data_IF_679140686235
#
_entry.id   IF_679140686235
#
_cell.length_a   1.000
_cell.length_b   1.000
_cell.length_c   1.000
_cell.angle_alpha   90.00
_cell.angle_beta   90.00
_cell.angle_gamma   90.00
#
_symmetry.space_group_name_H-M   'P 1'
#
loop_
_entity.id
_entity.type
_entity.pdbx_description
1 polymer ?
#
# COMPACT_ATOMS: atom_id res chain seq x y z
N UNK A 1 20.14 31.91 1.58
CA UNK A 1 19.11 31.11 2.00
C UNK A 1 18.23 30.99 0.90
N UNK A 2 18.39 29.53 0.29
CA UNK A 2 18.06 28.86 -0.56
C UNK A 2 17.26 27.75 -0.16
N UNK A 3 15.92 27.56 0.53
CA UNK A 3 14.72 26.99 -0.26
C UNK A 3 15.37 25.19 0.27
N UNK A 4 15.23 24.62 1.60
CA UNK A 4 15.16 23.53 2.09
C UNK A 4 13.48 22.78 1.89
N UNK A 5 13.42 23.10 0.41
CA UNK A 5 11.94 22.21 -0.25
C UNK A 5 12.08 20.65 0.47
N UNK A 6 11.44 20.32 1.24
CA UNK A 6 11.74 18.83 1.83
C UNK A 6 11.79 17.99 0.75
N UNK A 7 12.54 16.90 0.58
CA UNK A 7 13.24 16.41 -0.50
C UNK A 7 11.94 15.00 -0.77
N UNK A 8 10.68 14.96 0.00
CA UNK A 8 9.68 14.50 -0.67
C UNK A 8 8.84 15.16 -1.29
N UNK A 9 8.87 16.60 -0.82
CA UNK A 9 8.36 17.41 -2.01
C UNK A 9 9.57 17.75 -3.31
N UNK A 10 10.51 17.55 -3.03
CA UNK A 10 11.76 18.08 -4.32
C UNK A 10 11.35 16.71 -4.74
N UNK A 11 11.64 15.61 -4.63
CA UNK A 11 11.36 14.48 -5.23
C UNK A 11 9.82 14.31 -6.13
N UNK A 12 8.78 14.44 -5.37
CA UNK A 12 7.47 14.67 -5.50
C UNK A 12 7.11 16.13 -6.69
N UNK A 13 7.69 16.71 -6.25
CA UNK A 13 7.15 17.85 -6.77
C UNK A 13 8.06 17.52 -8.54
N UNK A 14 9.72 17.19 -8.64
CA UNK A 14 10.04 16.78 -9.89
C UNK A 14 9.44 15.95 -10.55
N UNK A 15 8.59 15.11 -10.23
CA UNK A 15 7.78 14.45 -10.40
C UNK A 15 6.16 14.96 -11.22
N UNK A 16 5.80 15.85 -10.84
CA UNK A 16 4.21 16.87 -11.12
C UNK A 16 5.20 17.76 -12.10
N UNK A 17 6.08 18.43 -11.75
CA UNK A 17 6.72 19.67 -12.61
C UNK A 17 7.47 18.92 -14.30
N UNK A 18 7.83 17.74 -14.55
CA UNK A 18 7.32 16.98 -15.60
C UNK A 18 5.56 16.78 -15.79
N UNK A 19 5.47 17.92 -16.86
CA UNK A 19 4.16 18.11 -17.50
C UNK A 19 4.82 16.47 -18.30
N UNK A 20 4.10 15.74 -18.07
CA UNK A 20 3.71 14.73 -19.16
C UNK A 20 4.37 14.95 -20.17
N UNK A 21 5.16 14.71 -20.73
CA UNK A 21 5.93 14.38 -22.24
C UNK A 21 5.56 13.64 -22.91
N UNK A 22 4.14 13.75 -23.24
CA UNK A 22 2.78 12.73 -24.20
C UNK A 22 3.87 12.44 -25.17
N UNK A 23 4.69 13.00 -25.54
CA UNK A 23 6.03 13.14 -26.91
C UNK A 23 6.26 11.80 -27.15
N UNK A 24 6.43 10.78 -26.37
CA UNK A 24 7.66 9.36 -26.14
C UNK A 24 6.67 8.42 -26.71
N UNK A 25 5.26 8.25 -26.09
CA UNK A 25 4.77 7.04 -25.72
C UNK A 25 3.55 7.40 -26.42
N UNK A 26 2.63 6.23 -27.11
CA UNK A 26 1.36 6.29 -27.69
C UNK A 26 0.08 6.53 -26.81
N UNK A 27 -0.82 7.41 -26.51
CA UNK A 27 -1.50 8.30 -25.72
C UNK A 27 -2.36 7.25 -25.62
N UNK A 28 -2.68 5.93 -25.82
CA UNK A 28 -3.29 4.52 -26.19
C UNK A 28 -2.13 3.56 -25.55
N UNK A 29 -1.77 2.83 -24.54
CA UNK A 29 -0.87 2.03 -24.29
C UNK A 29 -1.50 0.55 -24.70
N UNK A 30 -2.67 0.58 -24.37
CA UNK A 30 -3.20 -0.95 -24.95
C UNK A 30 -4.54 -1.29 -24.83
N UNK A 31 -5.33 -2.02 -25.77
CA UNK A 31 -7.30 -2.83 -25.55
C UNK A 31 -7.53 -2.02 -23.89
N UNK A 32 -8.62 -1.31 -23.69
CA UNK A 32 -9.47 -1.73 -22.16
C UNK A 32 -10.19 -3.17 -21.85
N UNK A 33 -10.31 -3.66 -23.13
CA UNK A 33 -11.08 -4.94 -22.89
C UNK A 33 -10.54 -6.15 -22.46
N UNK A 34 -10.13 -6.59 -21.28
CA UNK A 34 -9.14 -7.80 -20.73
C UNK A 34 -9.33 -9.11 -21.49
N UNK A 35 -10.31 -9.02 -22.10
CA UNK A 35 -10.37 -10.27 -23.54
C UNK A 35 -9.61 -10.26 -24.31
N UNK A 36 -9.15 -9.31 -24.76
CA UNK A 36 -8.76 -8.84 -25.90
C UNK A 36 -7.46 -9.05 -25.84
N UNK A 37 -6.31 -9.74 -27.16
CA UNK A 37 -4.90 -9.83 -26.93
C UNK A 37 -4.37 -8.77 -27.09
N UNK A 38 -4.67 -7.75 -27.38
CA UNK A 38 -3.74 -6.47 -27.24
C UNK A 38 -4.50 -5.62 -26.01
N UNK A 39 -5.23 -6.32 -24.99
CA UNK A 39 -4.84 -5.83 -23.86
C UNK A 39 -3.66 -6.08 -23.14
N UNK A 40 -3.20 -7.38 -23.02
CA UNK A 40 -1.85 -7.94 -23.05
C UNK A 40 -0.46 -7.33 -23.08
N UNK A 41 -0.86 -6.46 -24.59
CA UNK A 41 0.40 -5.29 -25.01
C UNK A 41 0.89 -4.51 -24.10
N UNK A 42 2.40 -4.64 -23.57
CA UNK A 42 2.46 -4.05 -23.00
C UNK A 42 3.49 -2.72 -23.27
N UNK A 43 3.67 -3.15 -25.10
CA UNK A 43 4.22 -2.03 -25.81
C UNK A 43 3.92 -2.09 -26.98
N UNK A 44 3.00 -1.73 -27.80
CA UNK A 44 2.29 -1.92 -29.19
C UNK A 44 3.43 -0.28 -29.56
N UNK A 45 4.03 -0.67 -30.33
CA UNK A 45 5.10 0.13 -31.21
C UNK A 45 4.75 0.13 -32.01
N UNK A 46 3.35 -0.27 -33.03
CA UNK A 46 2.86 0.58 -33.88
C UNK A 46 1.46 1.01 -33.05
N UNK A 47 0.85 2.64 -33.61
CA UNK A 47 -0.40 2.63 -33.39
C UNK A 47 -1.66 2.07 -34.01
N UNK A 48 -1.10 0.94 -35.64
CA UNK A 48 -2.32 0.58 -36.00
C UNK A 48 -3.17 -0.34 -35.39
N UNK A 49 -3.15 -0.40 -34.29
CA UNK A 49 -4.11 -1.64 -33.72
C UNK A 49 -5.25 -1.00 -33.12
N UNK A 50 -5.50 0.60 -33.09
CA UNK A 50 -6.54 1.57 -32.88
C UNK A 50 -7.11 2.26 -34.27
N UNK A 51 -7.98 2.98 -33.92
CA UNK A 51 -8.35 4.25 -34.92
C UNK A 51 -9.13 5.40 -34.00
N UNK A 52 -8.93 6.16 -34.04
CA UNK A 52 -10.09 7.93 -34.08
C UNK A 52 -11.23 7.15 -33.89
N UNK A 53 -12.00 7.92 -33.16
CA UNK A 53 -13.50 7.19 -32.76
C UNK A 53 -14.47 8.62 -32.18
N UNK A 54 -13.92 9.70 -32.70
CA UNK A 54 -14.74 11.13 -32.21
C UNK A 54 -14.11 11.28 -30.75
N UNK A 55 -15.13 12.47 -30.32
CA UNK A 55 -14.45 12.91 -28.93
C UNK A 55 -16.07 13.37 -28.18
N UNK A 56 -16.10 13.61 -27.40
CA UNK A 56 -17.14 13.97 -26.08
C UNK A 56 -16.38 15.29 -25.06
N UNK A 57 -17.32 16.18 -24.34
CA UNK A 57 -16.67 17.04 -23.99
C UNK A 57 -17.18 16.38 -22.27
N UNK A 58 -16.63 16.95 -21.14
CA UNK A 58 -16.37 16.98 -20.00
C UNK A 58 -16.28 18.36 -19.18
N UNK A 59 -16.68 18.58 -18.41
CA UNK A 59 -16.38 19.59 -17.52
C UNK A 59 -15.13 19.45 -16.45
N UNK A 60 -14.57 18.27 -16.37
CA UNK A 60 -13.58 18.20 -15.48
C UNK A 60 -12.01 17.97 -16.17
N UNK A 61 -12.52 17.72 -17.54
CA UNK A 61 -11.45 17.71 -18.78
C UNK A 61 -11.48 18.19 -20.04
N UNK A 62 -12.36 19.11 -20.14
CA UNK A 62 -12.75 19.40 -21.68
C UNK A 62 -12.72 18.53 -22.63
N UNK A 63 -12.41 18.38 -24.08
CA UNK A 63 -12.75 17.85 -24.84
C UNK A 63 -11.64 16.28 -24.78
N UNK A 64 -12.61 15.26 -24.78
CA UNK A 64 -11.93 14.16 -24.50
C UNK A 64 -11.78 13.27 -25.86
N UNK A 65 -10.54 12.87 -26.35
CA UNK A 65 -10.68 11.72 -27.59
C UNK A 65 -11.17 10.54 -26.84
N UNK A 66 -12.02 9.90 -28.09
CA UNK A 66 -11.91 8.32 -28.23
C UNK A 66 -11.46 7.43 -29.55
N UNK A 67 -10.96 6.31 -28.99
CA UNK A 67 -10.62 5.51 -29.88
C UNK A 67 -11.40 4.07 -30.08
N UNK A 68 -11.17 3.08 -31.26
CA UNK A 68 -11.51 1.69 -31.60
C UNK A 68 -10.53 0.82 -31.63
N UNK A 69 -10.44 -0.40 -30.72
CA UNK A 69 -9.72 -1.12 -30.65
C UNK A 69 -9.89 -1.89 -32.33
N UNK A 70 -9.06 -2.16 -33.51
CA UNK A 70 -9.13 -2.53 -34.44
C UNK A 70 -9.67 -3.77 -34.60
N UNK A 71 -8.70 -4.96 -33.52
CA UNK A 71 -9.02 -6.17 -33.41
C UNK A 71 -10.43 -6.87 -32.89
N UNK A 72 -11.06 -6.20 -31.54
CA UNK A 72 -12.06 -6.80 -30.97
C UNK A 72 -12.72 -5.54 -30.88
N UNK A 73 -13.13 -4.47 -32.09
CA UNK A 73 -14.22 -3.53 -32.04
C UNK A 73 -14.66 -2.54 -30.44
N UNK A 74 -14.03 -2.79 -29.89
CA UNK A 74 -14.43 -2.16 -28.14
C UNK A 74 -14.06 -0.67 -27.95
N UNK A 75 -14.84 0.51 -28.13
CA UNK A 75 -14.35 1.39 -27.75
C UNK A 75 -13.87 1.92 -26.49
N UNK A 76 -12.74 3.02 -26.52
CA UNK A 76 -12.49 3.75 -25.44
C UNK A 76 -11.79 5.08 -25.39
N UNK A 77 -11.60 5.56 -23.91
CA UNK A 77 -11.21 7.43 -24.20
C UNK A 77 -9.95 7.57 -23.63
N UNK A 78 -9.37 8.14 -24.06
CA UNK A 78 -8.00 8.83 -23.60
C UNK A 78 -7.82 8.80 -22.15
N UNK A 79 -9.27 8.88 -21.33
CA UNK A 79 -9.39 9.14 -19.74
C UNK A 79 -9.29 7.61 -19.27
N UNK A 80 -9.88 6.22 -20.17
CA UNK A 80 -9.63 5.04 -19.82
C UNK A 80 -8.23 4.10 -19.12
N UNK A 81 -6.96 5.10 -19.35
CA UNK A 81 -5.73 5.12 -19.19
C UNK A 81 -5.40 6.07 -18.21
N UNK A 82 -6.28 7.33 -17.62
CA UNK A 82 -5.73 8.07 -16.66
C UNK A 82 -5.90 7.53 -15.07
N UNK A 83 -5.62 7.94 -14.13
CA UNK A 83 -5.33 7.69 -12.84
C UNK A 83 -6.87 8.02 -12.20
N UNK A 84 -7.31 9.60 -12.82
CA UNK A 84 -8.57 10.38 -12.71
C UNK A 84 -9.54 9.60 -13.49
N UNK A 85 -9.91 8.27 -14.18
CA UNK A 85 -11.05 8.16 -14.53
C UNK A 85 -11.97 7.79 -13.84
N UNK A 86 -13.53 8.22 -14.39
CA UNK A 86 -14.46 8.94 -14.03
C UNK A 86 -14.41 9.88 -12.64
N UNK A 87 -13.42 10.52 -12.09
CA UNK A 87 -13.29 11.59 -11.26
C UNK A 87 -14.03 12.89 -11.59
N UNK A 88 -14.63 13.73 -11.48
CA UNK A 88 -14.90 14.83 -11.31
C UNK A 88 -14.73 16.13 -11.17
N UNK A 89 -13.95 15.82 -10.29
CA UNK A 89 -12.89 16.84 -9.58
C UNK A 89 -11.34 16.59 -8.97
N UNK A 90 -10.98 16.68 -10.54
CA UNK A 90 -9.26 16.17 -10.10
C UNK A 90 -8.39 16.86 -9.51
N UNK A 91 -7.31 16.46 -8.63
CA UNK A 91 -6.72 17.25 -7.49
C UNK A 91 -5.14 16.69 -7.88
N UNK A 92 -4.02 17.67 -7.40
CA UNK A 92 -3.19 17.27 -7.10
C UNK A 92 -2.86 16.29 -5.80
N UNK A 93 -2.52 15.15 -6.04
CA UNK A 93 -2.08 14.15 -5.26
C UNK A 93 -1.27 14.42 -4.29
N UNK A 94 -0.38 15.33 -3.99
CA UNK A 94 1.19 15.68 -4.07
C UNK A 94 0.90 16.12 -2.60
N UNK A 95 0.26 17.08 -2.25
CA UNK A 95 -0.30 17.73 -1.02
C UNK A 95 -1.11 16.72 -0.24
N UNK A 96 -1.93 15.66 -0.92
CA UNK A 96 -2.63 14.81 -0.30
C UNK A 96 -1.58 13.81 0.77
N UNK A 97 -1.11 13.01 -0.25
CA UNK A 97 0.08 12.16 0.33
C UNK A 97 1.13 13.11 1.42
N UNK A 98 1.26 14.14 1.65
CA UNK A 98 2.05 14.80 2.23
C UNK A 98 1.47 15.17 3.62
N UNK A 99 -0.13 15.65 3.72
CA UNK A 99 -0.56 15.73 4.68
C UNK A 99 -0.86 13.93 5.26
N UNK A 100 -1.02 12.85 4.53
CA UNK A 100 -1.32 11.75 5.26
C UNK A 100 -0.06 11.35 5.97
N UNK A 101 1.23 11.74 5.44
CA UNK A 101 2.69 11.27 6.40
C UNK A 101 2.73 12.33 7.03
N UNK A 102 2.25 13.49 7.50
CA UNK A 102 2.39 14.36 8.40
C UNK A 102 0.98 14.36 9.34
N UNK A 103 1.03 13.16 9.64
CA UNK A 103 0.22 12.70 10.29
C UNK A 103 -1.44 14.05 10.63
N UNK A 104 -1.67 14.23 9.62
CA UNK A 104 -3.00 15.63 9.15
C UNK A 104 -4.40 14.53 9.04
N UNK A 105 -5.10 14.40 10.11
CA UNK A 105 -7.13 13.86 10.02
C UNK A 105 -7.22 14.09 8.92
N UNK A 106 -7.88 13.52 8.45
CA UNK A 106 -8.67 14.10 6.98
C UNK A 106 -9.90 14.98 7.32
N UNK A 107 -10.10 15.64 8.66
CA UNK A 107 -11.32 16.61 9.10
C UNK A 107 -10.25 17.96 8.45
N UNK A 108 -9.10 17.92 9.20
CA UNK A 108 -8.26 18.69 8.87
C UNK A 108 -7.57 19.39 7.61
N UNK A 109 -7.69 17.81 6.58
CA UNK A 109 -6.97 18.35 5.27
C UNK A 109 -8.49 18.60 4.06
N UNK A 110 -9.79 18.50 4.94
CA UNK A 110 -11.40 18.97 4.20
C UNK A 110 -11.23 20.33 4.62
N UNK A 111 -10.69 21.54 5.44
CA UNK A 111 -10.72 22.82 6.08
C UNK A 111 -9.27 23.45 5.17
N UNK A 112 -8.61 22.78 4.66
CA UNK A 112 -7.37 23.36 3.44
C UNK A 112 -7.95 22.82 2.15
N UNK A 113 -8.17 22.22 1.98
CA UNK A 113 -8.61 21.44 0.26
C UNK A 113 -9.98 21.54 0.05
N UNK A 114 -11.25 21.83 0.73
CA UNK A 114 -12.33 22.03 0.45
C UNK A 114 -12.98 21.08 0.02
N UNK A 115 -12.27 19.85 0.21
CA UNK A 115 -13.21 18.31 -0.52
C UNK A 115 -13.83 17.81 1.19
N UNK A 116 -14.68 16.91 0.85
CA UNK A 116 -15.45 15.99 2.23
C UNK A 116 -14.22 14.96 2.13
N UNK A 117 -14.84 14.33 3.56
CA UNK A 117 -13.96 13.41 3.66
C UNK A 117 -14.09 12.24 2.86
N UNK A 118 -15.00 12.00 1.61
CA UNK A 118 -15.14 10.85 0.97
C UNK A 118 -14.57 11.10 0.06
N UNK A 119 -14.45 12.30 -0.66
CA UNK A 119 -13.55 12.66 -1.51
C UNK A 119 -11.85 12.28 -1.79
N UNK A 120 -11.62 12.83 -0.55
CA UNK A 120 -10.16 13.02 0.47
C UNK A 120 -9.90 11.29 0.05
N UNK A 121 -10.51 10.32 0.85
CA UNK A 121 -10.16 9.01 0.81
C UNK A 121 -10.71 8.22 -0.33
N UNK A 122 -11.55 8.88 -1.01
CA UNK A 122 -11.68 8.42 -3.07
C UNK A 122 -10.01 8.73 -3.27
N UNK A 123 -9.38 9.70 -2.85
CA UNK A 123 -8.26 10.36 -3.98
C UNK A 123 -7.28 8.72 -3.27
N UNK A 124 -7.47 8.92 -2.19
CA UNK A 124 -6.07 7.57 -1.40
C UNK A 124 -6.04 6.33 -1.73
N UNK A 125 -7.79 5.92 -2.22
CA UNK A 125 -7.97 4.84 -2.43
C UNK A 125 -7.18 4.55 -4.29
N UNK A 126 -7.32 5.52 -4.90
CA UNK A 126 -6.94 5.42 -6.14
C UNK A 126 -5.48 6.05 -6.37
N UNK A 127 -4.95 6.58 -5.37
CA UNK A 127 -3.62 6.93 -5.89
C UNK A 127 -2.69 5.55 -4.63
N UNK A 128 -3.32 4.90 -4.03
CA UNK A 128 -3.05 3.86 -3.23
C UNK A 128 -2.96 2.64 -4.75
N UNK A 129 -3.36 2.63 -5.44
CA UNK A 129 -3.57 1.17 -6.72
C UNK A 129 -2.15 1.74 -7.18
N UNK A 130 -1.92 2.88 -7.73
CA UNK A 130 -0.95 3.28 -8.59
C UNK A 130 0.45 2.94 -7.82
N UNK A 131 0.29 3.48 -6.31
CA UNK A 131 1.80 3.38 -5.41
C UNK A 131 1.57 1.57 -5.15
N UNK A 132 0.76 0.95 -4.96
CA UNK A 132 1.21 -0.26 -4.55
C UNK A 132 1.68 -1.13 -6.00
N UNK A 133 1.50 -0.85 -7.51
CA UNK A 133 1.91 -1.50 -8.71
C UNK A 133 2.97 -1.07 -8.63
N UNK A 134 3.75 0.21 -8.00
CA UNK A 134 4.89 1.29 -8.18
C UNK A 134 5.95 0.11 -7.19
N UNK A 135 5.27 -0.35 -5.75
CA UNK A 135 5.87 -0.71 -5.03
C UNK A 135 6.32 -2.26 -5.37
N UNK A 136 5.40 -3.05 -6.28
CA UNK A 136 5.52 -4.45 -6.72
C UNK A 136 6.48 -4.28 -7.89
N UNK A 137 6.95 -3.30 -9.26
CA UNK A 137 7.87 -3.46 -9.69
C UNK A 137 9.11 -3.21 -8.98
N UNK A 138 9.08 -1.98 -7.83
CA UNK A 138 10.21 -1.67 -7.43
C UNK A 138 10.64 -3.24 -6.50
N UNK A 139 9.84 -3.74 -5.85
CA UNK A 139 9.95 -4.98 -5.05
C UNK A 139 10.70 -6.09 -5.91
N UNK A 140 10.15 -5.90 -7.17
CA UNK A 140 11.41 -6.56 -8.06
C UNK A 140 12.70 -6.46 -8.63
N UNK A 141 13.18 -5.15 -8.38
CA UNK A 141 14.64 -4.50 -8.28
C UNK A 141 15.00 -5.01 -7.26
N UNK A 142 14.76 -4.89 -5.75
CA UNK A 142 15.40 -5.02 -4.71
C UNK A 142 16.17 -6.02 -4.58
N UNK A 143 17.00 -6.31 -4.05
CA UNK A 143 17.57 -7.61 -3.56
C UNK A 143 17.09 -7.83 -2.28
N UNK A 144 16.50 -8.95 -1.90
CA UNK A 144 16.10 -9.15 -0.67
C UNK A 144 17.13 -9.32 0.32
N UNK A 145 17.05 -9.15 1.99
CA UNK A 145 18.14 -9.22 2.79
C UNK A 145 18.18 -10.75 3.20
N UNK A 146 19.49 -10.66 3.98
CA UNK A 146 19.63 -12.43 4.56
C UNK A 146 18.88 -12.67 5.88
N UNK A 147 18.02 -11.47 6.28
CA UNK A 147 17.69 -10.94 7.86
C UNK A 147 16.20 -10.69 7.76
N UNK A 148 14.97 -11.02 8.27
CA UNK A 148 13.80 -10.42 8.18
C UNK A 148 13.25 -10.04 9.61
N UNK A 149 12.80 -9.18 10.02
CA UNK A 149 11.96 -9.07 10.97
C UNK A 149 10.35 -8.71 11.12
N UNK A 150 9.96 -9.89 11.68
CA UNK A 150 8.66 -10.12 11.85
C UNK A 150 7.58 -9.67 13.03
N UNK A 151 6.50 -8.90 13.20
CA UNK A 151 6.12 -8.78 14.56
C UNK A 151 4.42 -8.02 14.17
N UNK A 152 3.52 -7.60 14.75
CA UNK A 152 2.01 -7.15 14.64
C UNK A 152 1.87 -5.66 15.43
N UNK A 153 1.69 -5.04 14.57
CA UNK A 153 0.99 -3.74 15.34
C UNK A 153 -0.16 -3.27 15.66
N UNK A 154 -0.58 -3.59 16.97
CA UNK A 154 -1.86 -3.72 17.28
C UNK A 154 -2.30 -2.44 17.52
N UNK A 155 -3.58 -2.15 16.50
CA UNK A 155 -4.49 -1.00 16.39
C UNK A 155 -5.99 -1.27 16.51
N UNK A 156 -6.71 -0.72 16.06
CA UNK A 156 -8.14 -0.40 15.81
C UNK A 156 -8.80 -0.01 15.07
N UNK A 157 -10.06 -0.66 14.39
CA UNK A 157 -11.26 0.21 13.13
C UNK A 157 -12.46 -0.05 13.80
N UNK A 158 -13.41 1.28 13.08
CA UNK A 158 -14.51 1.54 13.70
C UNK A 158 -14.65 1.73 15.28
N UNK A 159 -14.60 1.15 15.83
CA UNK A 159 -14.35 1.01 17.62
C UNK A 159 -13.12 0.21 17.88
N UNK A 160 -13.21 0.60 19.11
CA UNK A 160 -12.46 -0.18 20.38
C UNK A 160 -12.47 -1.52 20.49
N UNK A 161 -14.18 -2.00 19.86
CA UNK A 161 -14.65 -3.19 20.19
C UNK A 161 -13.80 -4.31 19.08
N UNK A 162 -13.69 -3.52 17.86
CA UNK A 162 -13.08 -4.25 16.77
C UNK A 162 -11.45 -4.07 16.71
N UNK A 163 -10.70 -4.51 18.07
CA UNK A 163 -9.47 -4.68 17.34
C UNK A 163 -8.82 -5.26 16.50
N UNK A 164 -7.45 -4.57 16.15
CA UNK A 164 -6.65 -5.17 14.99
C UNK A 164 -5.34 -5.12 14.95
N UNK A 165 -4.45 -6.68 14.69
CA UNK A 165 -3.43 -6.20 14.44
C UNK A 165 -2.67 -6.36 12.68
N UNK A 166 -2.01 -5.04 12.77
CA UNK A 166 -0.89 -5.38 11.66
C UNK A 166 0.32 -5.95 11.14
N UNK A 167 0.15 -7.48 11.01
CA UNK A 167 1.40 -7.96 10.65
C UNK A 167 2.09 -7.54 9.85
N UNK A 168 3.07 -7.14 10.18
CA UNK A 168 4.69 -6.06 9.52
C UNK A 168 6.21 -7.16 9.10
N UNK A 169 6.47 -7.56 7.89
CA UNK A 169 7.55 -7.97 7.48
C UNK A 169 8.56 -6.96 7.29
N UNK A 170 9.67 -6.84 7.67
CA UNK A 170 10.17 -6.09 7.84
C UNK A 170 11.93 -6.52 7.61
N UNK A 171 12.85 -6.31 6.20
CA UNK A 171 14.20 -6.10 6.51
C UNK A 171 15.21 -5.73 7.55
N UNK A 172 16.14 -6.51 7.73
CA UNK A 172 16.48 -6.30 9.00
C UNK A 172 17.25 -5.15 9.32
N UNK A 173 18.20 -4.94 8.03
CA UNK A 173 19.33 -4.14 7.93
C UNK A 173 18.81 -2.66 7.15
N UNK A 174 17.67 -2.51 6.38
CA UNK A 174 17.20 -1.64 5.93
C UNK A 174 15.58 -0.68 6.39
N UNK A 175 15.60 -1.21 6.92
CA UNK A 175 14.07 -1.01 7.88
C UNK A 175 12.95 -1.18 6.71
N UNK A 176 13.40 -2.05 5.70
CA UNK A 176 12.29 -1.86 4.37
C UNK A 176 10.94 -2.77 4.74
N UNK A 177 9.95 -2.21 4.69
CA UNK A 177 8.45 -2.92 4.81
C UNK A 177 8.23 -3.24 3.33
N UNK A 178 8.32 -5.20 3.73
CA UNK A 178 7.85 -5.84 2.36
C UNK A 178 6.32 -6.14 2.14
N UNK A 179 6.20 -6.24 3.31
CA UNK A 179 4.66 -6.67 3.13
C UNK A 179 3.48 -6.50 4.90
N UNK A 180 2.65 -5.75 4.18
CA UNK A 180 1.61 -5.80 5.55
C UNK A 180 0.53 -6.71 5.63
N UNK A 181 0.18 -7.12 6.65
CA UNK A 181 -1.14 -8.43 6.69
C UNK A 181 -2.08 -8.02 7.40
N UNK A 182 -3.75 -8.10 7.95
CA UNK A 182 -4.49 -7.80 8.70
C UNK A 182 -4.76 -8.67 9.41
N UNK A 183 -5.38 -8.58 10.78
CA UNK A 183 -6.09 -9.53 11.57
C UNK A 183 -6.81 -9.03 12.16
N UNK A 184 -8.17 -9.05 12.25
CA UNK A 184 -9.42 -9.09 13.06
C UNK A 184 -9.00 -9.74 14.43
N UNK A 185 -8.74 -8.72 15.77
CA UNK A 185 -8.96 -9.30 17.11
C UNK A 185 -9.99 -9.35 17.61
N UNK A 186 -10.05 -10.30 18.87
CA UNK A 186 -11.27 -10.24 19.73
C UNK A 186 -10.71 -9.37 20.56
N UNK A 187 -12.22 -8.17 20.90
CA UNK A 187 -11.84 -7.54 22.00
C UNK A 187 -11.32 -8.33 23.54
N UNK A 188 -9.90 -7.38 23.64
CA UNK A 188 -9.34 -8.40 25.09
C UNK A 188 -8.91 -7.31 25.91
N UNK A 189 -8.76 -7.29 27.50
CA UNK A 189 -7.89 -6.21 27.83
C UNK A 189 -8.89 -6.12 29.34
N UNK A 190 -8.58 -5.49 30.08
CA UNK A 190 -9.96 -4.92 30.79
C UNK A 190 -10.56 -3.69 30.23
N UNK A 191 -12.36 -4.32 30.81
CA UNK A 191 -13.28 -4.08 30.83
C UNK A 191 -14.34 -3.60 31.88
N UNK A 192 -15.04 -3.15 31.41
CA UNK A 192 -16.09 -3.39 32.43
C UNK A 192 -17.77 -3.63 31.92
N UNK A 193 -18.16 -3.69 33.38
CA UNK A 193 -19.20 -5.21 32.97
C UNK A 193 -20.18 -4.61 32.09
N UNK A 194 -20.20 -3.06 31.58
CA UNK A 194 -21.01 -2.82 30.76
C UNK A 194 -20.81 -2.48 29.07
N UNK A 195 -19.36 -2.87 29.28
CA UNK A 195 -18.27 -3.35 27.94
C UNK A 195 -18.23 -4.63 27.96
N UNK A 196 -18.94 -5.36 28.79
CA UNK A 196 -18.34 -6.74 28.51
C UNK A 196 -19.79 -7.07 27.79
N UNK A 197 -20.60 -6.54 28.27
CA UNK A 197 -22.02 -6.88 27.80
C UNK A 197 -22.26 -6.61 26.27
N UNK A 198 -21.90 -4.92 26.05
CA UNK A 198 -22.06 -4.49 24.80
C UNK A 198 -21.05 -5.25 23.65
N UNK A 199 -19.90 -6.29 23.99
CA UNK A 199 -19.10 -6.98 23.24
C UNK A 199 -19.55 -8.24 23.27
N UNK A 200 -20.49 -9.05 24.35
CA UNK A 200 -21.33 -10.08 23.78
C UNK A 200 -22.41 -10.10 22.84
N UNK A 201 -22.84 -8.52 23.20
CA UNK A 201 -24.10 -8.15 21.93
C UNK A 201 -23.71 -8.16 20.32
N UNK A 202 -22.56 -7.73 20.60
CA UNK A 202 -22.06 -7.22 19.12
C UNK A 202 -21.87 -9.00 18.41
N UNK A 203 -21.15 -9.91 19.86
CA UNK A 203 -20.49 -11.02 18.92
C UNK A 203 -21.67 -11.90 18.95
N UNK A 204 -23.26 -11.43 19.55
CA UNK A 204 -24.33 -12.34 19.01
C UNK A 204 -24.65 -11.82 17.38
N UNK A 205 -24.36 -10.56 17.50
CA UNK A 205 -25.21 -10.24 16.37
C UNK A 205 -24.28 -10.28 14.92
N UNK A 206 -22.77 -9.93 15.03
CA UNK A 206 -22.04 -9.78 13.92
C UNK A 206 -21.12 -10.81 14.03
N UNK A 207 -20.90 -11.77 14.51
CA UNK A 207 -20.40 -13.05 14.89
C UNK A 207 -18.78 -12.45 15.47
N UNK A 208 -18.29 -13.98 16.11
CA UNK A 208 -17.02 -13.54 17.30
C UNK A 208 -15.92 -12.95 16.02
N UNK A 209 -14.92 -12.65 16.04
CA UNK A 209 -13.23 -12.36 15.32
C UNK A 209 -12.73 -13.76 15.45
N UNK A 210 -12.61 -14.57 14.22
CA UNK A 210 -11.49 -15.46 13.86
C UNK A 210 -10.24 -15.68 14.75
N UNK A 211 -10.56 -16.65 15.90
CA UNK A 211 -9.04 -16.87 16.43
C UNK A 211 -8.00 -17.07 15.64
N UNK A 212 -8.12 -17.57 14.60
CA UNK A 212 -6.97 -17.95 13.74
C UNK A 212 -6.40 -16.57 12.83
N UNK A 213 -6.79 -15.81 12.86
CA UNK A 213 -6.37 -14.48 11.92
C UNK A 213 -5.06 -13.91 11.84
N UNK A 214 -4.10 -13.83 13.05
CA UNK A 214 -2.96 -13.49 13.21
C UNK A 214 -1.98 -14.90 12.03
N UNK A 215 -2.39 -16.11 12.86
CA UNK A 215 -1.79 -17.40 11.74
C UNK A 215 -1.89 -17.32 10.32
N UNK A 216 -3.26 -16.80 10.09
CA UNK A 216 -3.88 -16.80 8.37
C UNK A 216 -2.54 -15.85 7.54
N UNK A 217 -2.68 -14.56 8.23
CA UNK A 217 -2.22 -13.31 7.72
C UNK A 217 -0.45 -13.48 7.42
N UNK A 218 0.08 -14.13 8.37
CA UNK A 218 1.63 -14.49 9.06
C UNK A 218 2.15 -15.55 7.63
N UNK A 219 0.86 -16.50 7.60
CA UNK A 219 1.21 -17.86 6.90
C UNK A 219 1.00 -17.04 5.19
N UNK A 220 0.41 -16.06 4.78
CA UNK A 220 0.45 -15.74 3.53
C UNK A 220 1.59 -14.66 3.31
N UNK A 221 2.16 -13.78 4.19
CA UNK A 221 2.84 -13.16 4.00
C UNK A 221 4.53 -14.17 4.08
N UNK A 222 4.55 -15.14 5.01
CA UNK A 222 5.50 -15.69 4.83
C UNK A 222 5.55 -16.91 3.13
N UNK A 223 4.24 -17.97 2.80
CA UNK A 223 4.39 -17.99 1.37
C UNK A 223 4.99 -17.18 0.15
N UNK A 224 4.30 -15.88 0.62
CA UNK A 224 4.76 -15.06 -0.63
C UNK A 224 6.22 -14.59 -0.36
N UNK A 225 6.78 -14.47 0.71
CA UNK A 225 8.09 -14.39 1.11
C UNK A 225 9.27 -15.70 0.14
N UNK A 226 8.49 -17.14 0.26
CA UNK A 226 9.63 -18.17 0.12
C UNK A 226 9.06 -17.89 -1.61
N UNK A 227 8.20 -17.82 -1.96
CA UNK A 227 8.07 -17.80 -3.21
C UNK A 227 8.73 -16.28 -3.97
N UNK A 228 9.01 -15.30 -3.19
CA UNK A 228 9.52 -13.90 -3.49
C UNK A 228 11.25 -14.70 -3.83
N UNK A 229 12.02 -15.45 -2.54
CA UNK A 229 13.14 -15.91 -2.32
C UNK A 229 13.63 -16.84 -3.50
N UNK A 230 12.65 -18.10 -3.80
CA UNK A 230 12.34 -18.76 -4.77
C UNK A 230 12.27 -18.43 -6.67
N UNK A 231 12.19 -17.44 -6.55
CA UNK A 231 12.01 -16.26 -7.99
C UNK A 231 13.33 -15.95 -8.16
N UNK A 232 14.19 -15.24 -7.20
CA UNK A 232 15.75 -14.31 -7.07
C UNK A 232 16.63 -15.42 -6.60
N UNK A 233 16.34 -16.58 -6.92
CA UNK A 233 17.26 -17.77 -6.30
C UNK A 233 18.34 -17.22 -5.54
N UNK A 234 17.37 -17.05 -4.19
CA UNK A 234 18.06 -16.67 -2.50
C UNK A 234 18.44 -17.74 -1.60
N UNK A 235 19.33 -18.01 -1.52
CA UNK A 235 19.62 -18.63 -0.02
C UNK A 235 18.57 -18.69 1.24
N UNK A 236 18.68 -19.38 1.62
CA UNK A 236 17.70 -19.34 3.26
C UNK A 236 18.26 -18.55 4.23
N UNK A 237 16.99 -17.27 4.97
CA UNK A 237 16.95 -16.73 5.45
C UNK A 237 16.72 -16.75 6.83
N UNK A 238 16.82 -15.50 8.03
CA UNK A 238 16.64 -15.51 8.97
C UNK A 238 15.15 -14.60 9.30
N UNK A 239 14.76 -15.49 10.14
CA UNK A 239 13.66 -14.80 10.31
C UNK A 239 13.42 -14.28 11.87
N UNK A 240 13.35 -13.25 12.37
CA UNK A 240 13.12 -12.80 13.67
C UNK A 240 12.03 -12.50 14.15
N UNK A 241 11.45 -12.85 15.38
CA UNK A 241 9.84 -12.61 15.82
C UNK A 241 9.79 -12.41 17.31
N UNK A 242 8.68 -12.53 17.53
CA UNK A 242 8.70 -12.32 19.24
C UNK A 242 7.92 -13.92 19.28
N UNK A 243 7.81 -14.19 20.54
CA UNK A 243 6.98 -15.58 21.23
C UNK A 243 5.83 -15.58 20.66
N UNK A 244 4.96 -15.39 19.85
CA UNK A 244 3.48 -14.94 18.93
C UNK A 244 3.69 -16.68 19.05
N UNK A 245 3.05 -17.43 19.48
CA UNK A 245 2.65 -18.64 18.91
C UNK A 245 1.81 -18.91 17.53
N UNK A 246 1.37 -18.10 17.12
CA UNK A 246 0.67 -18.20 16.19
C UNK A 246 1.73 -17.91 14.73
N UNK A 247 3.12 -17.24 14.86
CA UNK A 247 3.70 -17.12 14.06
C UNK A 247 4.70 -18.62 13.85
N UNK A 248 4.88 -19.49 14.62
CA UNK A 248 5.32 -20.51 14.77
C UNK A 248 4.52 -21.88 13.71
N UNK A 249 3.11 -21.38 14.05
CA UNK A 249 2.43 -21.75 13.39
C UNK A 249 2.19 -21.66 12.42
N UNK A 250 2.03 -20.99 11.91
CA UNK A 250 2.13 -20.17 10.36
C UNK A 250 3.19 -20.47 9.71
N UNK A 251 4.27 -20.59 10.01
CA UNK A 251 5.35 -21.20 9.54
C UNK A 251 5.38 -22.92 8.79
N UNK A 252 4.54 -23.11 10.14
CA UNK A 252 4.91 -24.97 9.65
C UNK A 252 3.36 -24.60 8.69
N UNK A 253 3.12 -24.02 8.46
CA UNK A 253 1.92 -24.32 7.36
C UNK A 253 2.43 -23.97 5.75
N UNK A 254 3.29 -23.09 6.36
CA UNK A 254 4.08 -22.36 4.81
C UNK A 254 4.83 -23.85 4.09
N UNK A 255 4.43 -23.84 2.85
CA UNK A 255 5.57 -25.28 1.80
C UNK A 255 6.59 -24.37 1.70
N UNK A 256 7.64 -25.52 1.96
CA UNK A 256 9.17 -25.13 1.70
C UNK A 256 9.75 -23.96 3.46
N UNK A 257 8.63 -23.68 3.97
CA UNK A 257 8.72 -22.58 5.02
C UNK A 257 9.87 -22.87 6.04
N UNK A 258 9.72 -24.11 6.83
CA UNK A 258 10.81 -24.52 7.54
C UNK A 258 12.34 -24.76 7.05
N UNK A 259 12.49 -25.44 5.45
CA UNK A 259 13.76 -25.41 5.07
C UNK A 259 14.43 -23.99 4.38
N UNK A 260 13.51 -23.29 3.99
CA UNK A 260 13.98 -22.31 3.60
C UNK A 260 14.16 -20.85 4.36
N UNK A 261 13.52 -21.32 5.78
CA UNK A 261 13.18 -19.77 6.49
C UNK A 261 14.45 -20.37 7.73
N UNK A 262 14.79 -19.90 8.86
CA UNK A 262 15.39 -20.32 9.49
C UNK A 262 14.64 -19.19 11.12
N UNK A 263 13.72 -19.90 11.75
CA UNK A 263 13.42 -18.96 12.66
C UNK A 263 13.34 -18.65 14.01
N UNK A 264 13.84 -17.41 14.45
CA UNK A 264 14.70 -17.39 15.97
C UNK A 264 13.06 -16.60 16.28
N UNK A 265 12.81 -16.51 18.31
CA UNK A 265 11.92 -15.85 18.70
C UNK A 265 13.21 -14.89 19.48
N UNK A 266 12.73 -14.08 19.62
CA UNK A 266 13.15 -13.08 21.19
C UNK A 266 12.30 -12.43 21.95
N UNK A 267 12.32 -12.11 22.87
CA UNK A 267 11.75 -11.54 23.92
C UNK A 267 11.21 -10.50 23.54
N UNK A 268 10.20 -9.91 23.31
CA UNK A 268 9.47 -9.25 23.43
C UNK A 268 9.93 -7.57 24.15
N UNK A 269 10.49 -8.28 25.70
CA UNK A 269 10.05 -7.35 26.78
C UNK A 269 11.99 -6.73 27.01
N UNK A 270 12.76 -7.21 26.20
CA UNK A 270 13.87 -6.79 25.84
C UNK A 270 14.34 -5.44 25.44
N UNK A 271 15.42 -4.53 25.71
CA UNK A 271 15.10 -3.06 25.48
C UNK A 271 15.24 -2.97 24.17
N UNK A 272 14.61 -1.39 23.23
CA UNK A 272 13.97 -1.18 22.17
C UNK A 272 15.33 -0.51 21.85
N UNK A 273 16.75 -1.47 21.75
CA UNK A 273 17.78 -0.56 21.12
C UNK A 273 18.11 -1.01 20.14
N UNK A 274 19.31 -0.33 18.94
CA UNK A 274 19.49 -1.00 17.74
C UNK A 274 19.92 -2.51 17.88
N UNK A 275 20.29 -3.08 18.87
CA UNK A 275 21.08 -3.89 19.11
C UNK A 275 20.20 -5.36 19.18
N UNK A 276 18.98 -4.90 19.66
CA UNK A 276 18.14 -5.72 19.22
C UNK A 276 17.13 -6.12 18.02
N UNK A 277 17.06 -7.65 17.66
CA UNK A 277 16.86 -8.58 16.52
C UNK A 277 15.13 -8.24 16.15
N UNK A 278 14.51 -7.37 17.11
CA UNK A 278 13.15 -6.82 16.83
C UNK A 278 13.48 -5.74 16.39
N UNK A 279 14.21 -4.71 16.64
CA UNK A 279 14.70 -3.31 16.71
C UNK A 279 13.73 -2.83 15.05
N UNK A 280 13.70 -3.09 14.20
CA UNK A 280 13.37 -2.77 12.76
C UNK A 280 11.74 -2.82 12.70
N UNK A 281 11.36 -3.72 13.40
CA UNK A 281 9.89 -3.81 13.38
C UNK A 281 9.28 -2.76 14.51
N UNK A 282 9.70 -2.79 15.49
CA UNK A 282 9.50 -1.59 16.81
C UNK A 282 9.19 -0.21 16.01
N UNK A 283 11.00 0.04 15.23
CA UNK A 283 11.13 1.18 14.54
C UNK A 283 9.90 1.59 13.72
N UNK A 284 9.55 0.95 12.64
CA UNK A 284 8.31 0.48 11.83
C UNK A 284 6.95 1.02 12.74
N UNK A 285 6.45 0.65 13.67
CA UNK A 285 5.62 0.69 14.86
C UNK A 285 5.65 2.38 15.18
N UNK A 286 6.97 2.68 15.46
CA UNK A 286 7.07 3.39 16.19
C UNK A 286 7.04 4.61 15.05
N UNK A 287 7.24 4.68 13.80
CA UNK A 287 6.95 5.65 12.51
C UNK A 287 5.58 5.21 12.34
N UNK A 288 4.63 4.67 12.34
CA UNK A 288 3.33 4.42 11.99
C UNK A 288 2.67 5.32 12.69
N UNK A 289 2.89 5.21 14.89
CA UNK A 289 2.51 6.04 15.82
C UNK A 289 2.64 7.50 15.14
N UNK A 290 3.67 8.08 14.51
CA UNK A 290 4.27 9.14 14.65
C UNK A 290 3.45 9.88 13.20
N UNK A 291 3.68 9.00 12.10
CA UNK A 291 3.49 9.94 11.29
C UNK A 291 1.95 9.73 10.29
N UNK A 292 1.03 8.46 11.26
CA UNK A 292 -0.46 8.57 11.07
C UNK A 292 -1.46 8.38 12.06
N UNK A 293 -2.03 9.46 11.34
CA UNK A 293 -3.68 10.58 12.42
C UNK A 293 -4.43 9.32 13.14
N UNK A 294 -4.52 8.38 12.52
CA UNK A 294 -5.37 6.95 12.61
C UNK A 294 -4.60 5.99 13.85
N UNK A 295 -3.23 6.45 14.54
CA UNK A 295 -2.77 5.50 15.22
C UNK A 295 -1.97 6.13 16.11
N UNK A 296 -2.76 7.52 16.64
CA UNK A 296 -2.46 8.02 17.81
C UNK A 296 -3.20 8.69 18.73
N UNK A 297 -3.99 8.76 18.25
CA UNK A 297 -5.45 9.18 19.24
C UNK A 297 -6.56 8.17 19.10
N UNK A 298 -7.08 7.97 20.61
CA UNK A 298 -8.17 6.54 20.87
C UNK A 298 -9.51 6.59 19.86
N UNK A 299 -9.92 8.98 20.23
CA UNK A 299 -11.17 9.32 20.22
C UNK A 299 -12.27 9.54 19.53
N UNK A 300 -11.29 10.25 17.85
CA UNK A 300 -11.07 11.12 16.85
C UNK A 300 -10.76 10.45 15.32
N UNK A 301 -9.66 10.45 15.59
CA UNK A 301 -8.64 9.81 14.26
C UNK A 301 -8.54 8.51 13.72
N UNK A 302 -9.12 6.99 14.28
CA UNK A 302 -8.68 5.98 13.91
C UNK A 302 -9.49 6.03 12.54
N UNK A 303 -8.91 4.61 12.17
CA UNK A 303 -9.97 4.77 10.71
C UNK A 303 -11.13 3.90 10.79
N UNK A 304 -12.00 4.00 10.13
CA UNK A 304 -13.38 4.24 10.20
C UNK A 304 -13.51 3.24 9.36
N UNK A 305 -12.80 2.20 8.97
CA UNK A 305 -12.71 0.76 7.98
C UNK A 305 -11.73 0.00 7.88
N UNK A 306 -11.21 -0.96 8.18
CA UNK A 306 -10.19 -2.16 8.04
C UNK A 306 -9.41 -1.29 6.96
N UNK A 307 -10.31 -1.53 5.19
CA UNK A 307 -10.01 -1.31 4.00
C UNK A 307 -9.32 0.54 4.07
N UNK A 308 -9.95 0.92 4.68
CA UNK A 308 -9.30 2.63 4.64
C UNK A 308 -8.03 2.83 5.46
N UNK A 309 -7.69 1.82 6.41
CA UNK A 309 -6.61 1.76 7.30
C UNK A 309 -5.79 1.06 6.39
N UNK A 310 -5.61 0.34 5.50
CA UNK A 310 -4.91 -0.23 4.83
C UNK A 310 -4.47 0.36 4.16
N UNK A 311 -5.33 1.03 3.15
CA UNK A 311 -5.00 1.80 2.08
C UNK A 311 -4.05 3.08 2.57
N UNK A 312 -4.07 3.64 3.89
CA UNK A 312 -3.51 4.75 4.12
C UNK A 312 -1.70 4.07 4.63
N UNK A 313 -2.11 3.13 5.42
CA UNK A 313 -0.73 2.29 5.36
C UNK A 313 -0.19 1.69 4.40
N UNK A 314 -0.54 1.91 3.35
CA UNK A 314 0.03 0.82 1.81
C UNK A 314 0.45 2.40 1.35
N UNK A 315 0.23 3.46 1.01
CA UNK A 315 0.79 4.81 0.68
C UNK A 315 2.01 5.23 1.87
N UNK A 316 1.51 5.16 2.79
CA UNK A 316 3.07 5.52 3.94
C UNK A 316 4.23 4.22 3.93
N UNK A 317 3.59 3.01 3.50
CA UNK A 317 4.88 2.21 2.91
C UNK A 317 5.86 2.53 1.93
N UNK A 318 5.06 2.72 0.82
CA UNK A 318 5.79 3.60 -0.39
C UNK A 318 6.40 5.08 -0.14
N UNK A 319 6.08 5.63 0.59
CA UNK A 319 6.99 7.04 1.20
C UNK A 319 8.04 6.85 2.15
N UNK A 320 7.89 5.75 3.08
CA UNK A 320 8.47 5.43 3.99
C UNK A 320 10.07 4.45 3.38
N UNK A 321 9.51 3.86 1.96
CA UNK A 321 10.42 3.24 1.59
C UNK A 321 11.47 3.80 0.79
N UNK A 322 10.41 4.67 -0.16
CA UNK A 322 11.56 5.18 -1.39
C UNK A 322 11.37 6.24 -1.40
N UNK A 323 10.84 7.60 -0.60
CA UNK A 323 10.47 8.23 -0.78
C UNK A 323 11.28 9.45 0.58
N UNK A 324 11.29 8.77 2.01
CA UNK A 324 11.74 8.71 2.71
C UNK A 324 12.92 8.83 3.05
N UNK A 325 14.17 10.12 3.58
CA UNK A 325 15.52 9.65 3.78
C UNK A 325 15.40 8.62 5.34
N UNK A 326 16.39 7.41 5.31
CA UNK A 326 16.41 6.19 6.20
C UNK A 326 16.35 6.90 7.99
N UNK A 327 17.11 7.87 7.80
CA UNK A 327 17.31 8.95 9.18
C UNK A 327 17.56 10.06 9.00
N UNK A 328 16.52 11.08 10.00
CA UNK A 328 16.90 12.40 9.70
C UNK A 328 18.12 13.05 10.25
N UNK A 329 18.65 12.47 11.10
CA UNK A 329 19.92 12.80 10.84
C UNK A 329 21.46 12.90 10.06
N UNK A 330 21.32 11.54 9.18
CA UNK A 330 21.94 11.80 8.32
C UNK A 330 21.33 12.16 7.45
N UNK A 331 20.14 12.90 6.69
CA UNK A 331 19.35 14.09 5.91
C UNK A 331 20.14 15.25 6.46
N UNK A 332 19.85 15.39 7.51
CA UNK A 332 20.93 17.13 7.88
C UNK A 332 22.75 17.29 7.39
N UNK A 333 23.22 15.86 7.08
CA UNK A 333 24.52 15.72 6.93
C UNK A 333 24.48 15.77 4.90
N UNK A 334 23.37 15.98 4.64
CA UNK A 334 23.17 15.52 3.13
C UNK A 334 22.90 13.89 3.03
N UNK A 335 22.49 13.08 3.05
CA UNK A 335 22.34 11.81 3.80
C UNK A 335 21.35 11.57 2.85
N UNK A 336 20.70 11.39 1.95
CA UNK A 336 19.17 11.06 1.78
C UNK A 336 18.97 10.01 1.33
N UNK A 337 19.72 8.98 1.36
CA UNK A 337 19.84 7.53 0.99
C UNK A 337 18.04 7.02 1.82
N UNK A 338 17.38 6.33 1.01
CA UNK A 338 16.03 5.83 0.87
C UNK A 338 16.69 4.44 1.66
N UNK A 339 15.30 3.54 2.01
CA UNK A 339 15.75 2.04 2.58
C UNK A 339 15.85 1.18 0.95
N UNK A 340 14.95 1.73 -0.04
CA UNK A 340 15.35 0.96 -1.69
C UNK A 340 16.77 1.03 -1.55
N UNK A 341 17.09 2.37 -1.58
CA UNK A 341 18.40 2.87 -2.18
C UNK A 341 20.33 1.57 -1.30
N UNK A 342 19.10 1.87 0.11
CA UNK A 342 19.95 0.91 0.83
C UNK A 342 20.20 -0.45 0.65
N UNK A 343 18.98 -0.89 0.04
CA UNK A 343 19.43 -2.19 -0.77
C UNK A 343 19.48 -2.27 -2.55
N UNK A 344 20.31 -1.48 -3.07
CA UNK A 344 21.25 -1.11 -4.07
C UNK A 344 20.15 -0.87 -5.44
N UNK A 345 18.95 -0.38 -5.03
CA UNK A 345 17.78 0.00 -6.58
C UNK A 345 18.17 1.63 -6.22
N UNK A 346 19.37 2.26 -7.11
CA UNK A 346 19.76 3.26 -7.71
C UNK A 346 18.33 4.19 -7.60
N UNK A 347 18.37 5.46 -7.01
CA UNK A 347 17.06 6.78 -7.36
C UNK A 347 16.29 6.77 -8.80
N UNK A 348 17.38 6.59 -9.72
CA UNK A 348 17.01 6.85 -11.38
C UNK A 348 16.14 5.91 -11.48
N UNK A 349 16.04 4.52 -10.97
CA UNK A 349 15.25 3.43 -11.55
C UNK A 349 13.88 3.11 -10.84
N UNK A 350 13.60 4.22 -9.67
CA UNK A 350 12.28 4.97 -8.91
C UNK A 350 12.09 5.58 -9.66
N UNK A 351 12.86 6.53 -10.29
CA UNK A 351 12.19 7.89 -11.00
C UNK A 351 11.45 7.10 -12.25
N UNK A 352 11.99 6.23 -12.95
CA UNK A 352 11.57 5.57 -14.46
C UNK A 352 10.53 4.67 -14.22
N UNK A 353 9.83 3.79 -12.79
CA UNK A 353 8.93 3.21 -12.37
C UNK A 353 7.80 4.21 -12.31
N UNK A 354 8.17 5.37 -11.37
CA UNK A 354 7.29 6.44 -11.29
C UNK A 354 6.43 6.73 -12.18
N UNK A 355 7.47 7.37 -13.05
CA UNK A 355 7.37 7.78 -14.98
C UNK A 355 6.36 6.46 -14.97
N UNK A 356 6.27 5.43 -15.64
CA UNK A 356 5.96 4.80 -15.53
C UNK A 356 4.05 4.34 -15.77
N UNK A 357 4.05 4.47 -14.21
CA UNK A 357 2.59 4.36 -12.98
C UNK A 357 1.96 5.69 -13.10
N UNK A 358 2.78 6.48 -12.49
CA UNK A 358 2.25 8.03 -12.12
C UNK A 358 1.62 8.48 -13.35
N UNK A 359 0.23 9.14 -13.01
CA UNK A 359 -1.24 9.72 -13.30
C UNK A 359 -1.35 8.38 -14.33
N UNK A 360 -1.29 7.98 -14.66
CA UNK A 360 -1.83 6.94 -15.15
C UNK A 360 -2.60 5.72 -14.34
N UNK A 361 -3.21 4.99 -15.02
CA UNK A 361 -4.76 3.73 -14.47
C UNK A 361 -4.23 2.69 -14.52
N UNK A 362 -3.34 2.23 -13.55
CA UNK A 362 -3.08 0.56 -12.97
C UNK A 362 -3.67 0.14 -13.27
N UNK A 363 -3.51 -1.13 -13.62
CA UNK A 363 -4.51 -2.57 -14.14
C UNK A 363 -4.09 -3.64 -13.14
N UNK A 364 -5.45 -4.09 -12.35
CA UNK A 364 -4.88 -5.14 -11.02
C UNK A 364 -4.01 -6.61 -11.97
N UNK A 365 -4.37 -6.87 -13.06
CA UNK A 365 -4.14 -7.94 -13.97
C UNK A 365 -2.87 -8.09 -14.73
N UNK A 366 -2.41 -6.48 -14.12
CA UNK A 366 -0.89 -6.32 -15.21
C UNK A 366 0.08 -5.75 -13.92
N UNK A 367 -0.21 -6.32 -12.57
CA UNK A 367 0.64 -5.90 -11.79
C UNK A 367 1.06 -7.30 -10.67
N UNK A 368 2.34 -7.49 -10.28
CA UNK A 368 3.10 -8.53 -9.81
C UNK A 368 2.67 -8.23 -8.31
N UNK A 369 0.90 -7.95 -7.80
CA UNK A 369 1.08 -7.94 -6.34
C UNK A 369 0.95 -9.10 -5.40
N UNK A 370 1.07 -9.12 -4.24
CA UNK A 370 1.08 -10.01 -3.26
C UNK A 370 -0.29 -10.17 -2.59
N UNK A 371 -0.81 -11.30 -2.26
CA UNK A 371 -2.06 -11.25 -1.99
C UNK A 371 -3.00 -10.44 -0.97
N UNK A 372 -2.34 -9.88 0.03
CA UNK A 372 -2.67 -8.89 1.14
C UNK A 372 -2.15 -7.46 0.41
N UNK A 373 -1.81 -7.58 -0.72
CA UNK A 373 -1.58 -5.87 -1.72
C UNK A 373 -2.82 -6.04 -2.89
N UNK A 374 -3.14 -7.51 -3.22
CA UNK A 374 -4.52 -7.44 -3.90
C UNK A 374 -6.09 -6.68 -2.58
N UNK A 375 -5.78 -7.53 -1.52
CA UNK A 375 -6.69 -7.22 -0.64
C UNK A 375 -7.13 -5.79 -0.83
N UNK A 376 -5.84 -4.70 -0.33
CA UNK A 376 -6.01 -3.83 -0.21
C UNK A 376 -6.49 -2.92 -1.21
N UNK A 377 -5.63 -3.25 -2.61
CA UNK A 377 -6.51 -2.72 -4.44
C UNK A 377 -7.96 -2.71 -4.00
N UNK A 378 -8.29 -4.27 -3.71
CA UNK A 378 -10.18 -4.20 -4.40
C UNK A 378 -10.77 -3.60 -2.79
N UNK A 379 -10.22 -3.15 -1.89
CA UNK A 379 -10.68 -2.46 -0.89
C UNK A 379 -11.15 -4.00 -0.09
N UNK A 380 -10.69 -4.92 0.22
CA UNK A 380 -11.46 -6.17 0.58
C UNK A 380 -10.78 -6.49 2.57
N UNK A 381 -10.51 -5.90 2.81
CA UNK A 381 -9.76 -5.96 4.25
C UNK A 381 -11.44 -5.63 5.34
N UNK A 382 -12.01 -6.53 5.96
CA UNK A 382 -13.31 -6.47 6.55
C UNK A 382 -12.95 -7.07 8.29
N UNK A 383 -13.96 -5.95 8.82
CA UNK A 383 -14.23 -6.90 10.49
C UNK A 383 -15.06 -7.83 9.96
N UNK A 384 -15.83 -8.73 10.50
CA UNK A 384 -17.01 -9.94 10.40
C UNK A 384 -17.83 -9.13 11.13
N UNK A 385 -19.12 -9.53 10.36
CA UNK A 385 -20.61 -9.04 10.15
C UNK A 385 -20.57 -7.55 9.67
N UNK A 386 -19.16 -6.69 9.33
CA UNK A 386 -19.78 -5.92 9.16
C UNK A 386 -19.45 -5.61 7.45
N UNK A 387 -20.53 -4.92 6.97
CA UNK A 387 -20.86 -4.44 5.29
C UNK A 387 -19.72 -3.66 5.44
N UNK A 388 -19.62 -3.16 3.86
CA UNK A 388 -18.08 -2.87 3.47
C UNK A 388 -18.68 -1.31 3.65
N UNK A 389 -20.24 -0.96 3.18
CA UNK A 389 -20.70 0.15 3.05
C UNK A 389 -20.88 1.18 1.74
N UNK A 390 -19.48 0.15 0.68
CA UNK A 390 -18.74 0.85 -0.40
C UNK A 390 -19.23 0.45 -1.70
N UNK A 391 -19.23 1.12 -2.69
CA UNK A 391 -19.40 0.47 -4.30
C UNK A 391 -18.07 0.54 -5.00
N UNK A 392 -17.29 -0.58 -5.09
CA UNK A 392 -16.02 -0.55 -5.66
C UNK A 392 -16.55 -0.81 -6.97
N UNK A 393 -15.96 0.54 -8.04
CA UNK A 393 -16.47 0.78 -9.14
C UNK A 393 -15.54 -0.35 -10.43
N UNK A 394 -16.42 -0.84 -11.20
CA UNK A 394 -16.38 -1.95 -12.14
C UNK A 394 -14.61 -1.97 -12.72
N UNK A 395 -14.09 -1.02 -12.80
CA UNK A 395 -12.77 -0.88 -13.60
C UNK A 395 -12.07 -0.87 -12.48
N UNK A 396 -11.89 -1.33 -11.20
CA UNK A 396 -10.65 -1.79 -9.86
C UNK A 396 -10.79 -3.00 -10.20
N UNK A 397 -11.41 -4.08 -10.68
CA UNK A 397 -11.11 -5.52 -11.40
C UNK A 397 -10.84 -5.64 -12.33
N UNK A 398 -10.38 -4.96 -13.05
CA UNK A 398 -9.56 -4.59 -14.68
C UNK A 398 -7.88 -4.53 -14.70
#
# INVERSE_FOLDING_TARGET
MNTLQPYITRLLTEFSTNSLDFTHHSPVPHCSNPHCPRFADQKPHDQSWFRFHGCYFTKAFGRVPRYRCQDCGKTFSLQTFRMDYYVKKPVDYIPLIRQLVSSSGQGNMTRFTGMRYEQIQNRYERICRVLLAIHSDMRNLIKPEDEFALDGFESFSVSQFFPNNINILVGSGSELIYAMGYSQLRRKGQMTDKQKQKRTDLEQTLGKAPGNAVEKSVQSILTHLCKYMKDKDIPDVTLNTDYHKAYVRALSKVPEGRSRIHHRQHSSTLPRTPSNRLFPVNYVDRQFRKDQANHVRESVQFARSPAAMMVRLSIYQMVHNYLMPRRVRDQRKGNWKTRGEQLGVPGWKLHEVIRKHWNRRVFLNKCNLWEHEKMTWLLGWRNRGIPSGRRLPFHVWV
#
